data_IF_303800552731
#
_entry.id   IF_303800552731
#
_cell.length_a   1.000
_cell.length_b   1.000
_cell.length_c   1.000
_cell.angle_alpha   90.00
_cell.angle_beta   90.00
_cell.angle_gamma   90.00
#
_symmetry.space_group_name_H-M   'P 1'
#
loop_
_entity.id
_entity.type
_entity.pdbx_description
1 polymer ?
#
# COMPACT_ATOMS: atom_id res chain seq x y z
N UNK A 1 5.22 -19.20 -6.15
CA UNK A 1 6.28 -18.86 -6.68
C UNK A 1 7.26 -17.79 -5.77
N UNK A 2 8.14 -18.30 -5.36
CA UNK A 2 8.85 -17.19 -4.48
C UNK A 2 9.62 -16.39 -5.14
N UNK A 3 9.35 -15.05 -5.25
CA UNK A 3 10.02 -14.02 -6.26
C UNK A 3 11.07 -13.10 -5.09
N UNK A 4 12.76 -13.15 -5.32
CA UNK A 4 13.77 -12.68 -4.59
C UNK A 4 13.99 -11.32 -5.60
N UNK A 5 14.40 -10.13 -4.71
CA UNK A 5 15.16 -9.27 -5.10
C UNK A 5 13.90 -8.49 -6.07
N UNK A 6 14.53 -7.66 -6.95
CA UNK A 6 13.66 -6.61 -7.92
C UNK A 6 12.56 -6.88 -8.54
N UNK A 7 11.73 -6.86 -9.19
CA UNK A 7 11.05 -7.46 -10.55
C UNK A 7 11.69 -6.52 -11.92
N UNK A 8 12.39 -7.22 -12.77
CA UNK A 8 12.17 -6.94 -13.98
C UNK A 8 11.89 -7.60 -15.25
N UNK A 9 10.27 -6.82 -15.35
CA UNK A 9 9.61 -7.64 -16.41
C UNK A 9 9.56 -6.20 -17.41
N UNK A 10 10.60 -5.37 -17.93
CA UNK A 10 10.87 -4.71 -18.62
C UNK A 10 9.25 -3.74 -18.35
N UNK A 11 9.04 -3.64 -17.16
CA UNK A 11 7.25 -2.11 -17.24
C UNK A 11 8.20 -0.96 -16.62
N UNK A 12 7.51 0.14 -16.88
CA UNK A 12 7.99 1.33 -15.63
C UNK A 12 7.13 1.35 -14.68
N UNK A 13 7.97 1.39 -13.57
CA UNK A 13 7.85 1.13 -12.19
C UNK A 13 8.75 2.34 -11.50
N UNK A 14 8.93 4.22 -12.21
CA UNK A 14 9.11 5.15 -12.37
C UNK A 14 10.90 5.30 -11.42
N UNK A 15 11.47 4.42 -11.77
CA UNK A 15 13.31 4.44 -11.49
C UNK A 15 13.09 4.00 -10.37
N UNK A 16 12.29 3.21 -9.30
CA UNK A 16 12.47 2.72 -8.17
C UNK A 16 11.88 1.02 -8.20
N UNK A 17 12.98 0.28 -7.38
CA UNK A 17 12.73 -1.10 -7.62
C UNK A 17 10.82 -1.61 -7.18
N UNK A 18 10.71 -2.67 -7.75
CA UNK A 18 9.37 -2.91 -7.28
C UNK A 18 9.55 -4.42 -7.15
N UNK A 19 9.03 -5.05 -5.93
CA UNK A 19 9.41 -6.15 -5.22
C UNK A 19 8.00 -6.83 -5.14
N UNK A 20 7.88 -8.36 -5.90
CA UNK A 20 6.73 -8.87 -5.75
C UNK A 20 5.77 -9.03 -4.46
N UNK A 21 5.17 -8.59 -4.36
CA UNK A 21 4.05 -8.52 -3.01
C UNK A 21 3.49 -10.28 -3.14
N UNK A 22 4.41 -11.04 -2.17
CA UNK A 22 4.61 -12.29 -2.24
C UNK A 22 3.42 -12.54 -0.69
N UNK A 23 1.78 -13.49 -1.54
CA UNK A 23 0.86 -13.79 -0.93
C UNK A 23 -0.04 -12.77 -0.89
N UNK A 24 -0.10 -11.80 -1.61
CA UNK A 24 -1.41 -11.09 -1.96
C UNK A 24 -1.75 -11.06 -3.70
N UNK A 25 -2.75 -11.24 -3.70
CA UNK A 25 -3.76 -11.03 -4.94
C UNK A 25 -4.08 -9.17 -5.39
N UNK A 26 -3.69 -9.37 -6.53
CA UNK A 26 -4.22 -7.86 -7.04
C UNK A 26 -5.55 -7.55 -7.90
N UNK A 27 -6.21 -6.94 -7.40
CA UNK A 27 -7.42 -6.60 -7.99
C UNK A 27 -7.14 -5.67 -8.63
N UNK A 28 -6.95 -5.55 -10.16
CA UNK A 28 -6.19 -4.03 -11.09
C UNK A 28 -8.09 -3.28 -11.14
N UNK A 29 -7.73 -1.85 -10.88
CA UNK A 29 -8.58 -1.05 -11.64
C UNK A 29 -8.34 -0.17 -12.79
N UNK A 30 -9.05 -0.15 -13.74
CA UNK A 30 -9.35 0.72 -14.78
C UNK A 30 -9.46 2.15 -14.26
N UNK A 31 -8.39 2.91 -14.54
CA UNK A 31 -8.00 4.26 -14.25
C UNK A 31 -7.92 5.23 -14.97
N UNK A 32 -7.54 4.92 -16.47
CA UNK A 32 -6.92 5.23 -17.68
C UNK A 32 -6.95 4.91 -19.03
N UNK A 33 -7.78 5.58 -20.01
CA UNK A 33 -6.89 5.24 -21.35
C UNK A 33 -5.51 5.44 -21.37
N UNK A 34 -4.75 4.61 -22.13
CA UNK A 34 -3.20 4.70 -22.60
C UNK A 34 -2.52 5.32 -21.39
N UNK A 35 -2.86 4.06 -20.05
CA UNK A 35 -2.65 4.30 -18.65
C UNK A 35 -0.92 4.27 -18.53
N UNK A 36 -0.18 3.42 -19.56
CA UNK A 36 1.08 3.11 -19.98
C UNK A 36 1.68 4.47 -20.19
N UNK A 37 1.34 5.80 -20.98
CA UNK A 37 2.04 7.01 -21.65
C UNK A 37 1.61 7.75 -20.10
N UNK A 38 -0.16 7.67 -19.82
CA UNK A 38 0.32 8.66 -18.61
C UNK A 38 0.30 8.71 -17.46
N UNK A 39 0.69 7.51 -17.12
CA UNK A 39 1.67 7.08 -15.82
C UNK A 39 3.03 6.62 -15.89
N UNK A 40 3.76 7.01 -17.09
CA UNK A 40 4.99 6.74 -17.57
C UNK A 40 6.26 7.82 -16.27
N UNK A 41 7.04 7.14 -15.60
CA UNK A 41 7.86 7.52 -14.82
C UNK A 41 7.09 7.50 -13.14
N UNK A 42 5.81 6.97 -13.11
CA UNK A 42 5.05 6.97 -11.60
C UNK A 42 5.72 5.49 -11.01
N UNK A 43 5.99 6.11 -9.74
CA UNK A 43 6.39 4.77 -8.96
C UNK A 43 5.74 4.34 -8.11
N UNK A 44 4.94 3.06 -7.73
CA UNK A 44 4.12 2.08 -7.32
C UNK A 44 4.62 2.27 -5.84
N UNK A 45 3.53 2.71 -4.75
CA UNK A 45 3.55 2.67 -3.54
C UNK A 45 2.15 1.95 -3.04
N UNK A 46 2.17 1.84 -1.87
CA UNK A 46 0.96 1.07 -0.85
C UNK A 46 -0.17 2.15 0.16
N UNK A 47 -0.73 2.09 0.19
CA UNK A 47 -1.82 3.01 1.46
C UNK A 47 -2.51 1.93 1.95
N UNK A 48 -1.92 1.57 3.23
CA UNK A 48 -3.12 0.78 4.45
C UNK A 48 -4.00 1.60 4.80
N UNK A 49 -5.29 1.16 4.92
CA UNK A 49 -6.48 1.71 5.50
C UNK A 49 -7.33 0.80 6.22
N UNK A 50 -8.11 1.11 6.48
CA UNK A 50 -9.32 0.36 7.95
C UNK A 50 -10.71 -0.15 6.57
N UNK A 51 -11.05 -0.68 6.70
CA UNK A 51 -12.40 -1.15 5.97
C UNK A 51 -13.04 -0.23 5.11
N UNK A 52 -13.42 0.13 6.93
CA UNK A 52 -15.08 1.52 6.70
C UNK A 52 -14.17 2.40 5.89
N UNK A 53 -13.42 2.93 5.93
CA UNK A 53 -12.77 4.14 4.64
C UNK A 53 -12.43 3.64 3.51
N UNK A 54 -12.41 2.28 2.87
CA UNK A 54 -12.20 1.60 1.92
C UNK A 54 -12.66 1.92 0.89
N UNK A 55 -14.50 1.94 0.80
CA UNK A 55 -15.20 1.99 -0.76
C UNK A 55 -15.21 4.05 -0.31
N UNK A 56 -15.20 4.42 0.92
CA UNK A 56 -15.26 5.95 0.79
C UNK A 56 -13.79 6.26 -0.10
N UNK A 57 -13.01 5.81 0.16
CA UNK A 57 -11.16 6.36 -0.82
C UNK A 57 -11.60 5.89 -1.73
N UNK A 58 -12.12 4.67 -2.29
CA UNK A 58 -12.08 4.56 -3.60
C UNK A 58 -12.96 5.26 -4.54
N UNK A 59 -13.88 6.22 -4.40
CA UNK A 59 -15.52 6.83 -4.59
C UNK A 59 -14.39 7.76 -4.40
N UNK A 60 -14.07 8.53 -3.44
CA UNK A 60 -13.80 10.08 -3.31
C UNK A 60 -12.10 10.51 -3.40
N UNK A 61 -10.98 9.35 -3.15
CA UNK A 61 -10.07 9.73 -3.02
C UNK A 61 -9.60 9.71 -1.90
N UNK A 62 -8.03 10.14 -1.38
CA UNK A 62 -7.57 9.96 -0.46
C UNK A 62 -7.74 11.02 0.49
N UNK A 63 -7.99 11.62 1.81
CA UNK A 63 -7.72 12.60 2.34
C UNK A 63 -6.46 12.73 3.44
N UNK A 64 -5.40 13.89 3.21
CA UNK A 64 -4.46 14.28 3.37
C UNK A 64 -4.38 13.81 5.12
N UNK A 65 -3.10 13.41 5.79
CA UNK A 65 -3.33 13.73 7.47
C UNK A 65 -2.97 14.69 7.39
N UNK A 66 -3.10 15.40 8.64
CA UNK A 66 -2.58 16.80 9.27
C UNK A 66 -1.59 17.18 9.58
N UNK A 67 -1.13 15.98 11.07
CA UNK A 67 0.64 16.55 11.61
C UNK A 67 0.78 14.74 12.30
N UNK A 68 1.99 14.37 11.12
CA UNK A 68 2.32 13.30 11.81
C UNK A 68 3.90 13.77 11.50
N UNK A 69 4.73 12.63 11.86
CA UNK A 69 6.05 12.71 11.93
C UNK A 69 6.74 13.21 11.25
N UNK A 70 6.15 13.48 9.38
CA UNK A 70 6.98 13.98 8.43
C UNK A 70 6.43 14.89 7.92
N UNK A 71 5.48 15.23 8.45
CA UNK A 71 4.75 16.70 8.32
C UNK A 71 3.24 15.99 7.76
N UNK A 72 2.44 17.16 6.53
CA UNK A 72 1.11 16.62 6.26
C UNK A 72 1.29 16.39 4.76
N UNK A 73 0.23 15.39 4.81
CA UNK A 73 0.20 14.67 2.91
C UNK A 73 -0.33 13.58 3.23
N UNK A 74 -0.46 13.06 2.43
CA UNK A 74 -1.28 11.47 1.64
C UNK A 74 0.40 10.08 2.69
N UNK A 75 0.44 9.56 3.51
CA UNK A 75 1.51 8.68 3.97
C UNK A 75 0.77 7.54 2.83
N UNK A 76 2.43 6.78 2.48
CA UNK A 76 2.48 5.90 1.68
C UNK A 76 3.77 5.13 1.50
N UNK A 77 4.06 3.92 0.84
CA UNK A 77 5.05 2.83 1.15
C UNK A 77 5.57 2.48 -0.17
N UNK A 78 6.90 2.19 -0.15
CA UNK A 78 6.99 1.29 -1.47
C UNK A 78 6.69 -0.30 -0.73
N UNK A 79 6.93 -0.60 0.32
CA UNK A 79 6.78 -1.67 1.33
C UNK A 79 5.43 -2.10 1.56
N UNK A 80 4.71 -3.42 1.14
CA UNK A 80 3.46 -3.62 1.27
C UNK A 80 3.86 -4.73 2.83
N UNK A 81 4.73 -4.46 2.94
CA UNK A 81 5.13 -5.25 4.51
C UNK A 81 4.98 -4.02 5.50
N UNK A 82 5.27 -3.31 5.43
CA UNK A 82 4.77 -2.07 6.20
C UNK A 82 3.68 -1.45 6.00
N UNK A 83 2.99 -1.18 4.94
CA UNK A 83 1.30 -1.01 4.65
C UNK A 83 0.74 -2.14 5.36
N UNK A 84 1.32 -3.74 5.53
CA UNK A 84 0.25 -4.48 5.91
C UNK A 84 0.18 -4.36 7.70
N UNK A 85 0.75 -3.13 8.75
CA UNK A 85 1.17 -3.45 9.14
C UNK A 85 -0.72 -3.17 10.28
N UNK A 86 -0.84 -3.46 10.80
CA UNK A 86 -2.09 -3.55 11.87
C UNK A 86 -3.06 -2.21 12.26
N UNK A 87 -1.92 -1.11 12.15
CA UNK A 87 -1.96 0.27 12.29
C UNK A 87 -2.37 1.08 11.15
N UNK A 88 -1.68 0.68 10.01
CA UNK A 88 -2.30 1.47 8.73
C UNK A 88 -3.33 0.29 8.44
N UNK A 89 -3.47 -0.99 7.35
CA UNK A 89 -4.57 -2.29 6.92
C UNK A 89 -5.32 -2.66 8.45
N UNK A 90 -6.31 -2.66 8.60
CA UNK A 90 -7.38 -3.44 9.36
C UNK A 90 -7.02 -4.84 9.09
N UNK A 91 -6.88 -5.76 10.11
CA UNK A 91 -7.27 -7.04 9.76
C UNK A 91 -8.78 -7.30 10.35
N UNK A 92 -9.76 -8.02 9.57
CA UNK A 92 -10.62 -8.56 9.67
C UNK A 92 -10.97 -10.00 10.09
N UNK A 93 -11.32 -10.12 10.96
CA UNK A 93 -11.95 -11.91 10.62
C UNK A 93 -13.07 -11.79 9.75
N UNK A 94 -13.15 -13.00 9.01
CA UNK A 94 -14.01 -13.63 7.89
C UNK A 94 -14.90 -14.40 8.69
N UNK A 95 -16.24 -13.61 9.01
CA UNK A 95 -17.41 -14.33 9.36
C UNK A 95 -17.63 -15.80 8.88
N UNK A 96 -17.96 -17.26 9.77
CA UNK A 96 -17.92 -18.26 9.38
C UNK A 96 -19.05 -18.64 8.02
N UNK A 97 -19.78 -18.04 8.04
CA UNK A 97 -20.37 -17.63 6.68
C UNK A 97 -20.46 -17.57 5.27
N UNK A 98 -19.34 -16.43 5.79
CA UNK A 98 -18.56 -15.98 4.21
C UNK A 98 -17.21 -16.46 3.87
N UNK A 99 -16.73 -17.51 4.89
CA UNK A 99 -15.48 -18.39 4.63
C UNK A 99 -15.64 -18.82 3.70
N UNK A 100 -16.79 -19.96 3.58
CA UNK A 100 -17.32 -21.31 2.54
C UNK A 100 -17.46 -20.77 1.58
N UNK A 101 -18.11 -19.53 0.50
CA UNK A 101 -18.90 -19.09 -0.70
C UNK A 101 -18.08 -17.85 -0.72
N UNK A 102 -17.09 -16.60 0.07
CA UNK A 102 -16.08 -15.88 -0.53
C UNK A 102 -14.61 -16.33 -0.44
N UNK A 103 -14.46 -16.82 0.43
CA UNK A 103 -13.15 -16.47 0.94
C UNK A 103 -12.42 -18.09 1.34
N UNK A 104 -12.59 -19.16 0.92
CA UNK A 104 -12.39 -20.45 1.22
C UNK A 104 -11.25 -20.47 1.57
N UNK A 105 -11.10 -21.09 2.75
CA UNK A 105 -10.17 -21.21 3.55
C UNK A 105 -9.19 -20.32 4.50
N UNK A 106 -9.71 -19.42 4.51
CA UNK A 106 -9.71 -17.96 5.08
C UNK A 106 -9.92 -17.70 6.57
N UNK A 107 -9.73 -17.53 7.16
CA UNK A 107 -10.34 -16.67 8.61
C UNK A 107 -10.09 -14.99 8.92
N UNK A 108 -8.42 -14.68 8.32
CA UNK A 108 -9.11 -13.22 8.04
C UNK A 108 -8.66 -13.08 6.63
N UNK A 109 -8.59 -11.88 6.76
CA UNK A 109 -8.29 -10.53 5.61
C UNK A 109 -7.82 -9.33 5.91
N UNK A 110 -7.13 -9.16 4.67
CA UNK A 110 -6.27 -7.04 5.14
C UNK A 110 -6.54 -7.12 3.61
N UNK A 111 -7.00 -5.55 3.21
CA UNK A 111 -6.25 -5.09 2.12
C UNK A 111 -5.40 -3.65 2.04
N UNK A 112 -4.92 -3.55 1.24
CA UNK A 112 -4.03 -2.31 1.08
C UNK A 112 -4.33 -1.62 -0.20
N UNK A 113 -4.46 0.03 -0.58
CA UNK A 113 -4.24 0.15 -2.24
C UNK A 113 -3.18 -0.21 -2.95
N UNK A 114 -2.78 -0.03 -3.78
CA UNK A 114 -2.09 -0.07 -4.77
C UNK A 114 -2.12 1.32 -5.65
N UNK A 115 -1.05 2.14 -5.21
CA UNK A 115 -1.20 3.89 -5.81
C UNK A 115 0.35 3.48 -6.93
N UNK A 116 -0.26 4.82 -8.00
CA UNK A 116 0.88 4.92 -8.44
C UNK A 116 0.97 6.59 -8.36
N UNK A 117 2.79 7.22 -8.49
CA UNK A 117 2.78 8.29 -7.80
C UNK A 117 4.25 9.09 -8.67
N UNK A 118 4.45 9.87 -8.88
CA UNK A 118 5.17 10.76 -9.87
C UNK A 118 6.29 11.10 -8.68
N UNK A 119 7.76 10.29 -8.88
CA UNK A 119 8.91 10.59 -8.09
C UNK A 119 8.77 11.87 -6.73
N UNK A 120 8.79 12.69 -8.24
CA UNK A 120 8.95 14.57 -8.01
C UNK A 120 8.03 15.53 -6.48
N UNK A 121 6.61 13.99 -6.25
CA UNK A 121 5.77 14.66 -5.91
C UNK A 121 5.84 13.77 -4.33
N UNK A 122 7.38 13.00 -4.03
CA UNK A 122 7.36 12.10 -2.78
C UNK A 122 8.50 12.64 -2.06
N UNK A 123 8.07 13.09 -0.81
CA UNK A 123 9.12 13.16 0.37
C UNK A 123 9.51 11.76 1.26
N UNK A 124 10.29 11.36 1.22
CA UNK A 124 10.95 10.28 1.74
C UNK A 124 11.22 10.52 3.79
N UNK A 125 10.84 9.20 4.13
CA UNK A 125 10.97 9.11 5.54
C UNK A 125 11.57 8.10 6.15
N UNK A 126 11.90 8.10 7.22
CA UNK A 126 11.97 6.60 8.01
C UNK A 126 10.87 5.87 8.65
N UNK A 127 10.69 5.09 9.12
CA UNK A 127 9.56 4.53 9.63
C UNK A 127 9.23 5.59 11.08
N UNK A 128 7.82 4.90 11.03
CA UNK A 128 7.37 5.56 12.11
C UNK A 128 6.51 4.55 12.95
N UNK A 129 7.04 3.29 13.27
CA UNK A 129 5.84 2.59 14.18
C UNK A 129 6.82 1.58 15.03
N UNK A 130 8.35 2.46 15.14
CA UNK A 130 8.85 1.78 16.37
C UNK A 130 9.44 0.87 16.03
N UNK A 131 9.97 0.31 15.13
CA UNK A 131 10.34 -0.86 15.08
C UNK A 131 12.38 -1.18 15.52
N UNK A 132 12.26 -0.06 16.09
CA UNK A 132 13.90 -0.41 16.60
C UNK A 132 15.05 -1.18 16.11
N UNK A 133 15.49 -2.03 16.43
CA UNK A 133 16.58 -2.84 15.64
C UNK A 133 15.63 -3.82 14.53
N UNK A 134 14.59 -3.87 14.60
CA UNK A 134 13.91 -4.60 13.65
C UNK A 134 14.61 -4.47 11.68
N UNK A 135 14.82 -5.04 11.03
CA UNK A 135 14.03 -4.95 10.27
C UNK A 135 12.84 -5.61 9.45
N UNK A 136 12.35 -4.24 8.92
CA UNK A 136 10.63 -4.33 8.79
C UNK A 136 10.76 -5.69 7.04
N UNK A 137 11.10 -4.42 6.42
CA UNK A 137 11.04 -5.44 4.99
C UNK A 137 12.39 -5.09 4.67
N UNK A 138 13.10 -6.67 4.47
CA UNK A 138 14.13 -7.08 3.70
C UNK A 138 15.30 -6.44 2.43
N UNK A 139 13.98 -5.72 1.64
CA UNK A 139 14.58 -5.09 0.28
C UNK A 139 14.77 -3.47 0.23
N UNK A 140 13.97 -2.93 1.71
CA UNK A 140 13.58 -1.45 1.91
C UNK A 140 14.36 -1.42 2.77
N UNK A 141 14.78 -0.40 3.23
CA UNK A 141 15.68 0.26 4.57
C UNK A 141 14.59 1.11 5.48
N UNK A 142 14.31 0.96 6.37
CA UNK A 142 14.23 1.52 7.62
C UNK A 142 13.82 3.37 7.72
N UNK A 143 14.96 3.63 7.00
CA UNK A 143 15.27 4.72 6.59
C UNK A 143 14.79 5.79 5.63
N UNK A 144 14.04 4.65 4.96
CA UNK A 144 13.32 5.04 2.80
C UNK A 144 12.01 4.81 2.91
N UNK A 145 11.77 4.47 4.29
CA UNK A 145 10.33 3.16 4.38
C UNK A 145 9.18 3.96 4.05
N UNK A 146 8.92 5.35 4.29
CA UNK A 146 7.83 6.11 4.53
C UNK A 146 7.70 7.04 3.76
N UNK A 147 6.83 7.48 2.64
CA UNK A 147 6.60 8.24 1.85
C UNK A 147 5.57 8.92 2.28
N UNK A 148 6.17 10.39 2.06
CA UNK A 148 4.60 11.36 2.42
C UNK A 148 4.60 12.42 0.70
N UNK A 149 3.34 11.96 0.15
CA UNK A 149 2.85 12.33 -0.96
C UNK A 149 2.40 14.14 -0.75
N UNK A 150 3.06 14.98 -1.27
CA UNK A 150 2.45 16.82 -0.97
C UNK A 150 1.25 16.27 -1.86
N UNK A 151 0.23 17.04 -0.99
CA UNK A 151 -0.95 17.45 -1.73
C UNK A 151 -1.50 19.09 -2.26
N UNK A 152 -0.59 19.68 -1.52
CA UNK A 152 -0.85 21.44 -2.70
C UNK A 152 -1.69 22.16 -2.00
N UNK A 153 -1.77 21.72 -0.06
CA UNK A 153 -3.24 22.13 0.40
C UNK A 153 -4.67 21.59 0.03
N UNK A 154 -4.94 20.76 -0.74
CA UNK A 154 -6.16 19.80 -1.00
C UNK A 154 -6.62 19.07 0.13
N UNK A 155 -7.74 19.50 0.39
CA UNK A 155 -8.62 18.98 1.50
C UNK A 155 -8.79 17.02 1.12
N UNK A 156 -8.63 16.99 -0.03
CA UNK A 156 -8.80 15.13 -0.89
C UNK A 156 -8.43 15.53 -2.29
N UNK A 157 -7.44 14.42 -2.16
CA UNK A 157 -6.87 14.11 -3.95
C UNK A 157 -7.67 13.03 -4.34
N UNK A 158 -8.38 13.74 -5.24
CA UNK A 158 -9.52 12.63 -5.77
C UNK A 158 -8.95 11.76 -7.18
N UNK A 159 -8.94 10.49 -6.87
CA UNK A 159 -8.34 10.05 -8.03
C UNK A 159 -9.28 9.86 -9.41
N UNK A 160 -10.00 11.03 -9.74
CA UNK A 160 -10.50 10.81 -10.63
C UNK A 160 -9.98 12.14 -11.16
N UNK A 161 -9.50 13.20 -10.92
CA UNK A 161 -8.91 14.57 -11.26
C UNK A 161 -7.32 13.92 -12.11
N UNK A 162 -7.29 14.26 -13.20
CA UNK A 162 -6.64 14.09 -14.18
C UNK A 162 -4.82 14.55 -13.93
N UNK A 163 -5.01 15.45 -12.80
CA UNK A 163 -3.41 15.82 -12.01
C UNK A 163 -3.42 15.53 -10.95
N UNK A 164 -4.29 13.95 -10.08
CA UNK A 164 -4.14 14.32 -8.80
C UNK A 164 -2.50 13.40 -9.19
N UNK A 165 -1.85 14.08 -7.26
CA UNK A 165 -0.40 13.76 -7.51
C UNK A 165 -0.24 12.33 -6.61
N UNK A 166 -1.66 11.22 -6.60
CA UNK A 166 -1.25 9.93 -6.48
C UNK A 166 -2.24 9.46 -6.98
N UNK A 167 -3.06 8.07 -7.64
CA UNK A 167 -4.12 7.57 -8.02
C UNK A 167 -3.71 5.98 -7.52
N UNK A 168 -4.64 5.81 -7.42
CA UNK A 168 -5.26 4.16 -6.95
C UNK A 168 -5.36 3.58 -8.03
N UNK A 169 -4.47 2.45 -8.29
CA UNK A 169 -4.62 1.10 -9.26
C UNK A 169 -4.88 0.15 -9.34
N UNK A 170 -4.83 -0.43 -7.88
CA UNK A 170 -5.33 -1.67 -7.58
C UNK A 170 -5.55 -1.61 -6.20
N UNK A 171 -6.18 -2.81 -5.77
CA UNK A 171 -6.71 -3.37 -4.52
C UNK A 171 -5.86 -4.48 -4.20
N UNK A 172 -4.83 -4.58 -3.04
CA UNK A 172 -4.38 -5.61 -2.60
C UNK A 172 -5.02 -6.65 -1.62
N UNK A 173 -5.08 -7.56 -1.91
CA UNK A 173 -6.07 -8.29 -1.01
C UNK A 173 -4.92 -9.50 -0.26
N UNK A 174 -4.99 -10.17 0.67
CA UNK A 174 -4.07 -11.00 2.06
C UNK A 174 -5.60 -11.72 2.49
N UNK A 175 -5.46 -12.92 2.14
CA UNK A 175 -6.71 -14.16 2.87
C UNK A 175 -5.74 -15.16 3.64
N UNK A 176 -5.89 -14.94 5.06
CA UNK A 176 -5.27 -16.02 5.51
C UNK A 176 -5.97 -16.90 6.32
N UNK A 177 -5.22 -18.36 6.90
CA UNK A 177 -5.70 -19.34 7.86
C UNK A 177 -5.24 -18.85 9.11
N UNK A 178 -4.20 -18.19 9.14
CA UNK A 178 -3.78 -17.78 10.57
C UNK A 178 -3.44 -16.17 11.00
N UNK A 179 -3.90 -16.10 11.67
CA UNK A 179 -3.79 -14.39 12.13
C UNK A 179 -2.13 -13.73 11.50
N UNK A 180 -2.57 -12.42 10.51
CA UNK A 180 -1.64 -12.35 9.39
C UNK A 180 -0.31 -11.93 10.73
N UNK A 181 -0.90 -11.23 11.82
CA UNK A 181 0.48 -11.52 12.66
C UNK A 181 1.65 -12.41 13.35
N UNK A 182 1.07 -13.19 12.57
CA UNK A 182 2.25 -14.63 12.86
C UNK A 182 2.93 -15.08 11.72
N UNK A 183 2.40 -14.50 10.91
CA UNK A 183 3.51 -14.51 9.18
C UNK A 183 4.76 -14.20 9.48
N UNK A 184 5.75 -14.82 8.46
CA UNK A 184 7.13 -14.81 8.61
C UNK A 184 7.79 -13.35 8.44
N UNK A 185 6.54 -12.26 7.62
CA UNK A 185 6.85 -11.08 7.14
C UNK A 185 6.23 -9.99 8.28
N UNK A 186 5.43 -10.42 9.02
CA UNK A 186 5.14 -9.64 9.83
C UNK A 186 5.51 -9.56 11.30
N UNK A 187 7.10 -10.80 11.69
CA UNK A 187 7.60 -10.98 12.44
C UNK A 187 7.93 -9.61 13.45
N UNK A 188 8.31 -8.75 13.06
CA UNK A 188 8.46 -7.13 13.35
C UNK A 188 7.46 -6.75 13.92
N UNK A 189 5.99 -6.78 13.85
CA UNK A 189 5.10 -6.39 14.28
C UNK A 189 5.21 -6.06 16.01
N UNK A 190 5.76 -7.06 16.68
CA UNK A 190 5.75 -7.37 18.11
C UNK A 190 6.92 -6.70 18.34
N UNK A 191 7.34 -5.63 18.94
CA UNK A 191 8.63 -4.98 19.77
C UNK A 191 8.91 -6.15 21.21
#
# INVERSE_FOLDING_TARGET
TFWTGALHDGRDRGDKPYYCPVGWQRCSFYVADRFRERFRGCCICYHGTKFEYGLAILLSGLKPAGAIAHGPGIYATPSIIYAAHPRYAEIKEIEPKHQNEYFKNSKYIQFVLECRVHPSNIKIGCETLGAGAATIDPNISNQKIEWVIETNGKNIVDFNDVNAEIVCTGLMIRATQEYPGLLPESKWWSP
#
